data_IF_901431202336
#
_entry.id   IF_901431202336
#
_cell.length_a   1.000
_cell.length_b   1.000
_cell.length_c   1.000
_cell.angle_alpha   90.00
_cell.angle_beta   90.00
_cell.angle_gamma   90.00
#
_symmetry.space_group_name_H-M   'P 1'
#
loop_
_entity.id
_entity.type
_entity.pdbx_description
1 polymer ?
#
# COMPACT_ATOMS: atom_id res chain seq x y z
N UNK A 1 -27.32 20.20 -13.89
CA UNK A 1 -25.93 19.66 -13.72
C UNK A 1 -25.39 19.43 -14.84
N UNK A 2 -23.95 20.31 -15.76
CA UNK A 2 -23.43 20.34 -16.71
C UNK A 2 -21.97 19.04 -15.96
N UNK A 3 -21.54 18.88 -17.00
CA UNK A 3 -21.04 17.36 -17.11
C UNK A 3 -19.49 17.14 -16.36
N UNK A 4 -19.02 19.00 -16.24
CA UNK A 4 -18.13 18.82 -15.28
C UNK A 4 -18.45 18.77 -13.80
N UNK A 5 -19.70 18.93 -13.47
CA UNK A 5 -20.06 18.82 -11.98
C UNK A 5 -20.23 17.45 -11.91
N UNK A 6 -20.93 16.91 -12.61
CA UNK A 6 -21.45 15.04 -12.85
C UNK A 6 -19.57 14.21 -12.44
N UNK A 7 -19.09 14.86 -13.57
CA UNK A 7 -17.21 14.25 -13.01
C UNK A 7 -16.53 14.30 -12.04
N UNK A 8 -16.74 15.47 -10.95
CA UNK A 8 -16.26 15.64 -9.93
C UNK A 8 -17.21 14.92 -8.64
N UNK A 9 -18.83 14.98 -8.65
CA UNK A 9 -20.07 14.05 -8.10
C UNK A 9 -19.67 12.79 -7.82
N UNK A 10 -19.04 12.32 -9.27
CA UNK A 10 -18.65 10.91 -9.41
C UNK A 10 -17.27 10.73 -8.49
N UNK A 11 -16.24 11.60 -9.02
CA UNK A 11 -15.03 11.52 -8.36
C UNK A 11 -15.03 11.05 -6.63
N UNK A 12 -15.66 12.80 -6.66
CA UNK A 12 -16.43 12.82 -4.27
C UNK A 12 -16.84 11.23 -3.94
N UNK A 13 -18.12 10.53 -4.91
CA UNK A 13 -18.78 9.58 -4.56
C UNK A 13 -17.58 8.32 -4.55
N UNK A 14 -17.09 8.25 -5.22
CA UNK A 14 -16.15 7.28 -5.15
C UNK A 14 -15.13 7.55 -4.01
N UNK A 15 -14.40 8.77 -3.88
CA UNK A 15 -13.55 8.86 -2.75
C UNK A 15 -14.16 8.27 -1.70
N UNK A 16 -15.52 9.34 -1.19
CA UNK A 16 -16.32 8.77 0.08
C UNK A 16 -16.50 7.66 0.60
N UNK A 17 -16.65 6.68 -0.58
CA UNK A 17 -16.83 5.07 -0.76
C UNK A 17 -15.46 4.33 -0.72
N UNK A 18 -14.47 4.84 -0.97
CA UNK A 18 -13.15 4.20 -0.74
C UNK A 18 -12.62 4.93 0.87
N UNK A 19 -12.87 6.04 1.64
CA UNK A 19 -13.13 6.09 2.95
C UNK A 19 -13.94 5.47 3.72
N UNK A 20 -14.99 5.05 3.54
CA UNK A 20 -15.59 4.59 4.27
C UNK A 20 -15.03 2.59 4.10
N UNK A 21 -14.41 2.39 3.54
CA UNK A 21 -13.85 0.96 3.16
C UNK A 21 -12.46 0.87 4.03
N UNK A 22 -11.51 2.37 3.75
CA UNK A 22 -10.61 2.32 4.76
C UNK A 22 -10.70 2.39 6.46
N UNK A 23 -11.85 3.04 6.75
CA UNK A 23 -12.11 3.24 8.19
C UNK A 23 -12.96 1.47 8.64
N UNK A 24 -13.41 0.45 7.62
CA UNK A 24 -13.59 -0.83 7.47
C UNK A 24 -12.65 -1.37 7.86
N UNK A 25 -11.02 -0.44 7.91
CA UNK A 25 -9.41 -1.60 7.56
C UNK A 25 -9.84 -2.71 6.34
N UNK A 26 -10.80 -2.35 5.27
CA UNK A 26 -10.72 -2.93 4.06
C UNK A 26 -10.02 -2.15 3.08
N UNK A 27 -8.70 -2.29 3.04
CA UNK A 27 -7.54 -1.65 2.54
C UNK A 27 -7.32 -1.65 1.17
N UNK A 28 -7.47 -3.13 0.49
CA UNK A 28 -7.44 -3.52 -0.80
C UNK A 28 -9.11 -2.67 -1.88
N UNK A 29 -9.94 -2.49 -1.20
CA UNK A 29 -11.37 -1.91 -1.34
C UNK A 29 -10.98 -0.69 -1.32
N UNK A 30 -10.11 -0.15 -0.41
CA UNK A 30 -10.66 1.57 -0.70
C UNK A 30 -9.77 1.81 -1.66
N UNK A 31 -8.21 1.39 -1.92
CA UNK A 31 -7.74 1.25 -2.82
C UNK A 31 -8.36 1.30 -4.35
N UNK A 32 -8.89 0.47 -4.53
CA UNK A 32 -9.44 -0.04 -5.65
C UNK A 32 -10.72 1.44 -6.25
N UNK A 33 -11.41 1.62 -5.00
CA UNK A 33 -12.32 3.26 -5.31
C UNK A 33 -11.72 4.45 -5.23
N UNK A 34 -10.35 4.49 -4.29
CA UNK A 34 -9.84 5.88 -4.55
C UNK A 34 -8.79 6.21 -5.71
N UNK A 35 -8.58 4.35 -6.09
CA UNK A 35 -8.17 4.66 -7.73
C UNK A 35 -9.62 5.15 -8.39
N UNK A 36 -10.67 4.40 -8.62
CA UNK A 36 -11.47 5.21 -9.57
C UNK A 36 -11.60 6.50 -9.11
N UNK A 37 -11.63 7.18 -7.75
CA UNK A 37 -11.82 8.78 -7.71
C UNK A 37 -11.33 9.59 -8.67
N UNK A 38 -9.84 8.61 -8.79
CA UNK A 38 -8.63 9.37 -9.54
C UNK A 38 -8.44 9.40 -11.12
N UNK A 39 -9.49 7.91 -11.75
CA UNK A 39 -9.87 8.00 -13.13
C UNK A 39 -10.90 9.21 -13.69
N UNK A 40 -11.92 9.86 -12.19
CA UNK A 40 -12.78 10.74 -12.35
C UNK A 40 -12.21 12.24 -13.01
N UNK A 41 -11.24 12.73 -11.32
CA UNK A 41 -10.92 13.61 -11.13
C UNK A 41 -9.36 12.98 -10.70
N UNK A 42 -8.06 13.37 -11.96
CA UNK A 42 -6.50 13.19 -11.19
C UNK A 42 -6.02 14.29 -10.26
N UNK A 43 -6.97 15.42 -9.92
CA UNK A 43 -6.75 16.51 -8.84
C UNK A 43 -6.84 16.31 -7.92
N UNK A 44 -7.87 15.84 -7.39
CA UNK A 44 -8.64 15.20 -6.90
C UNK A 44 -7.41 14.68 -5.40
N UNK A 45 -6.67 15.88 -4.58
CA UNK A 45 -5.47 15.58 -3.59
C UNK A 45 -5.68 14.53 -2.37
N UNK A 46 -7.18 14.85 -1.83
CA UNK A 46 -7.68 14.03 -0.69
C UNK A 46 -7.85 12.26 -1.14
N UNK A 47 -7.86 12.60 -2.35
CA UNK A 47 -7.95 11.07 -2.73
C UNK A 47 -7.03 9.96 -2.76
N UNK A 48 -5.87 11.00 -3.74
CA UNK A 48 -4.49 10.50 -3.37
C UNK A 48 -4.01 10.77 -1.97
N UNK A 49 -3.70 11.94 -0.95
CA UNK A 49 -3.90 11.27 0.54
C UNK A 49 -3.41 10.19 1.09
N UNK A 50 -5.29 10.06 0.94
CA UNK A 50 -6.03 8.73 1.58
C UNK A 50 -5.25 7.45 0.78
N UNK A 51 -4.99 7.53 -0.65
CA UNK A 51 -4.87 6.10 -1.64
C UNK A 51 -2.92 5.91 -0.38
N UNK A 52 -2.28 7.26 -0.34
CA UNK A 52 -1.07 7.12 0.05
C UNK A 52 -0.94 6.45 1.37
N UNK A 53 -1.70 6.88 2.29
CA UNK A 53 -1.72 6.16 3.55
C UNK A 53 -2.63 4.56 3.62
N UNK A 54 -3.34 4.22 2.82
CA UNK A 54 -3.66 2.66 2.35
C UNK A 54 -2.23 2.09 1.53
N UNK A 55 -1.74 2.73 1.11
CA UNK A 55 -0.53 2.03 0.19
C UNK A 55 0.82 2.18 1.49
N UNK A 56 0.65 2.81 2.57
CA UNK A 56 1.51 3.01 3.88
C UNK A 56 1.38 1.48 4.24
N UNK A 57 0.39 1.86 5.22
CA UNK A 57 -0.76 0.53 5.88
C UNK A 57 -0.29 -0.85 5.33
N UNK A 58 -0.07 -1.25 4.09
CA UNK A 58 -0.07 -2.09 3.63
C UNK A 58 1.47 -2.43 2.99
N UNK A 59 2.23 -1.15 3.74
CA UNK A 59 4.06 -1.93 3.47
C UNK A 59 4.41 -0.93 2.39
N UNK A 60 3.51 -0.58 1.48
CA UNK A 60 3.56 -0.32 -0.18
C UNK A 60 4.54 0.99 -0.01
N UNK A 61 5.68 1.47 0.75
CA UNK A 61 5.96 2.71 1.51
C UNK A 61 5.88 3.62 -0.10
N UNK A 62 6.90 2.91 -0.86
CA UNK A 62 7.78 3.65 -2.12
C UNK A 62 6.14 4.24 -3.11
N UNK A 63 4.45 3.81 -3.06
CA UNK A 63 3.59 3.51 -4.01
C UNK A 63 2.98 5.19 -3.16
N UNK A 64 3.27 4.62 -1.21
CA UNK A 64 2.92 5.98 -0.86
C UNK A 64 3.06 6.97 -1.22
N UNK A 65 4.55 7.26 -1.18
CA UNK A 65 5.57 8.36 -1.22
C UNK A 65 5.24 9.12 -2.51
N UNK A 66 4.68 8.27 -3.51
CA UNK A 66 4.05 8.60 -5.11
C UNK A 66 3.21 9.20 -5.05
N UNK A 67 2.25 8.94 -4.60
CA UNK A 67 0.80 9.69 -4.00
C UNK A 67 0.92 10.81 -3.54
N UNK A 68 1.62 10.95 -2.36
CA UNK A 68 2.13 12.19 -1.62
C UNK A 68 2.71 13.15 -2.63
N UNK A 69 4.05 12.56 -2.85
CA UNK A 69 4.51 13.66 -3.60
C UNK A 69 3.86 14.17 -5.44
N UNK A 70 2.99 13.62 -5.54
CA UNK A 70 1.97 14.19 -6.44
C UNK A 70 1.40 15.49 -5.88
N UNK A 71 0.71 14.33 -4.98
CA UNK A 71 -0.58 15.84 -4.04
C UNK A 71 -0.12 17.01 -3.49
N UNK A 72 1.33 17.08 -3.31
CA UNK A 72 1.87 18.29 -2.99
C UNK A 72 2.04 18.83 -4.10
N UNK A 73 2.63 18.02 -5.28
CA UNK A 73 2.67 19.40 -6.73
C UNK A 73 1.58 19.91 -7.37
N UNK A 74 0.18 19.05 -6.89
CA UNK A 74 -1.10 19.74 -7.17
C UNK A 74 -1.61 20.84 -6.58
N UNK A 75 -1.25 20.82 -4.95
CA UNK A 75 -1.71 21.60 -4.04
C UNK A 75 -0.53 22.02 -2.63
N UNK A 76 0.27 22.86 -3.67
CA UNK A 76 1.69 22.82 -2.32
C UNK A 76 1.23 23.06 -0.93
N UNK A 77 -0.13 24.38 -0.66
CA UNK A 77 -0.74 24.93 0.75
C UNK A 77 -1.58 24.25 1.35
N UNK A 78 -1.18 23.97 2.26
CA UNK A 78 -2.49 23.16 2.92
C UNK A 78 -2.49 21.66 3.21
N UNK A 79 -1.32 21.12 2.57
CA UNK A 79 -2.08 19.88 2.10
C UNK A 79 -1.37 18.86 3.17
N UNK A 80 -2.14 18.05 3.43
CA UNK A 80 -1.93 16.81 4.72
C UNK A 80 -0.80 16.19 3.85
N UNK A 81 -0.16 15.68 2.96
CA UNK A 81 0.62 14.89 2.51
C UNK A 81 1.94 15.11 3.05
N UNK A 82 2.16 17.06 2.95
CA UNK A 82 3.07 17.35 3.97
C UNK A 82 3.76 16.70 5.20
N UNK A 83 2.79 16.31 5.77
CA UNK A 83 2.52 15.64 7.35
C UNK A 83 3.52 14.66 6.78
N UNK A 84 2.59 14.03 6.00
CA UNK A 84 3.10 12.44 5.84
C UNK A 84 4.22 12.01 4.94
N UNK A 85 4.68 12.75 4.38
CA UNK A 85 6.04 13.03 4.07
C UNK A 85 7.00 13.06 5.18
N UNK A 86 6.98 13.89 5.60
CA UNK A 86 7.87 14.81 6.83
C UNK A 86 7.93 13.15 8.08
N UNK A 87 6.75 12.61 8.06
CA UNK A 87 6.47 11.60 8.97
C UNK A 87 7.82 10.48 8.66
N UNK A 88 7.80 9.90 7.34
CA UNK A 88 8.47 9.51 6.92
C UNK A 88 9.89 9.24 6.88
N UNK A 89 10.23 10.71 6.22
CA UNK A 89 11.25 11.10 6.06
C UNK A 89 12.32 11.27 7.70
N UNK A 90 11.62 12.13 8.52
CA UNK A 90 12.29 11.92 9.91
C UNK A 90 12.88 10.67 10.35
N UNK A 91 12.39 9.55 10.21
CA UNK A 91 13.04 8.73 10.45
C UNK A 91 14.25 8.10 9.33
N UNK A 92 15.74 8.22 10.19
CA UNK A 92 16.74 7.90 9.37
C UNK A 92 16.60 7.04 8.12
N UNK A 93 17.21 6.88 7.12
CA UNK A 93 16.99 5.64 6.26
C UNK A 93 15.84 4.98 5.52
N UNK A 94 14.95 5.77 5.70
CA UNK A 94 13.21 5.04 5.50
C UNK A 94 13.15 4.96 4.55
N UNK A 95 13.59 6.39 3.56
CA UNK A 95 13.55 6.32 1.75
C UNK A 95 14.52 5.11 1.39
N UNK A 96 15.69 4.97 1.57
CA UNK A 96 16.67 3.71 1.09
C UNK A 96 16.21 2.43 1.77
N UNK A 97 15.12 2.01 3.02
CA UNK A 97 14.90 1.17 2.67
C UNK A 97 13.40 0.92 1.95
N UNK A 98 13.03 1.66 1.72
CA UNK A 98 11.53 1.41 0.79
C UNK A 98 12.05 1.19 -0.29
N UNK A 99 13.19 1.50 -0.72
CA UNK A 99 14.04 1.59 -2.51
C UNK A 99 14.67 0.25 -2.39
N UNK A 100 15.21 -0.26 -1.38
CA UNK A 100 15.60 -1.34 -1.05
C UNK A 100 14.53 -2.51 -0.93
N UNK A 101 13.28 -2.21 -0.24
CA UNK A 101 12.14 -3.35 -0.15
C UNK A 101 11.70 -3.84 -1.75
N UNK A 102 11.54 -2.40 -2.61
CA UNK A 102 11.24 -2.34 -3.98
C UNK A 102 12.00 -3.37 -4.54
N UNK A 103 12.79 -3.30 -4.66
CA UNK A 103 14.46 -4.11 -5.01
C UNK A 103 14.08 -5.50 -4.58
N UNK A 104 14.17 -5.91 -3.63
CA UNK A 104 14.33 -7.21 -3.04
C UNK A 104 12.46 -7.59 -3.80
N UNK A 105 11.64 -7.07 -3.20
CA UNK A 105 10.77 -7.76 -3.88
C UNK A 105 10.45 -8.00 -5.35
N UNK A 106 10.77 -7.27 -5.86
CA UNK A 106 11.25 -7.45 -7.80
C UNK A 106 11.92 -8.91 -7.89
N UNK A 107 12.82 -9.18 -7.36
CA UNK A 107 14.03 -10.01 -7.15
C UNK A 107 13.08 -11.58 -6.71
N UNK A 108 12.57 -11.52 -6.08
CA UNK A 108 11.96 -12.59 -5.14
C UNK A 108 10.70 -12.86 -6.42
N UNK A 109 9.97 -12.00 -6.84
CA UNK A 109 9.21 -12.27 -8.16
C UNK A 109 9.56 -12.72 -9.29
N UNK A 110 10.85 -12.27 -9.36
CA UNK A 110 11.70 -12.91 -10.61
C UNK A 110 12.15 -13.96 -10.49
N UNK A 111 12.51 -14.48 -9.17
CA UNK A 111 12.71 -16.02 -8.82
C UNK A 111 11.65 -16.74 -9.11
N UNK A 112 10.56 -16.53 -8.22
CA UNK A 112 9.64 -17.27 -7.94
C UNK A 112 8.67 -17.50 -10.24
N UNK A 113 9.11 -16.55 -10.72
CA UNK A 113 8.50 -16.75 -12.01
C UNK A 113 9.80 -17.72 -13.16
N UNK A 114 10.71 -18.12 -12.51
CA UNK A 114 11.48 -18.71 -12.71
C UNK A 114 11.94 -19.94 -12.35
N UNK A 115 10.62 -20.39 -11.58
CA UNK A 115 11.13 -21.86 -11.30
C UNK A 115 11.97 -21.95 -10.03
N UNK A 116 12.26 -20.97 -9.41
CA UNK A 116 13.71 -20.42 -8.56
C UNK A 116 12.89 -20.63 -7.18
N UNK A 117 11.93 -21.33 -6.87
CA UNK A 117 10.55 -20.86 -5.63
C UNK A 117 11.76 -20.83 -4.12
N UNK A 118 12.74 -21.82 -4.22
CA UNK A 118 13.28 -21.85 -2.09
C UNK A 118 13.87 -20.69 -2.39
N UNK A 119 14.75 -19.67 -3.38
CA UNK A 119 15.57 -18.40 -3.38
C UNK A 119 13.97 -17.49 -3.07
N UNK A 120 13.18 -17.43 -4.15
CA UNK A 120 11.98 -16.55 -3.68
C UNK A 120 11.57 -16.72 -2.03
N UNK A 121 11.37 -17.73 -1.72
CA UNK A 121 10.62 -17.83 -0.09
C UNK A 121 11.71 -17.44 0.56
N UNK A 122 13.11 -17.71 0.31
CA UNK A 122 14.09 -16.83 1.27
C UNK A 122 14.27 -15.61 1.67
N UNK A 123 13.78 -15.15 0.28
CA UNK A 123 14.21 -13.68 -0.13
C UNK A 123 12.62 -12.83 0.65
N UNK A 124 11.66 -13.76 0.06
CA UNK A 124 10.23 -13.27 1.07
C UNK A 124 10.03 -13.13 2.37
N UNK A 125 10.71 -14.36 3.19
CA UNK A 125 10.74 -14.19 4.47
C UNK A 125 11.70 -13.02 5.34
N UNK A 126 12.77 -12.73 4.86
CA UNK A 126 13.45 -11.55 4.62
C UNK A 126 12.72 -10.27 4.48
N UNK A 127 12.07 -10.28 3.73
CA UNK A 127 11.25 -9.10 3.80
C UNK A 127 10.00 -8.72 4.59
N UNK A 128 9.48 -9.97 4.95
CA UNK A 128 8.58 -9.87 5.82
C UNK A 128 8.80 -9.43 7.08
N UNK A 129 9.71 -10.05 7.36
CA UNK A 129 10.39 -10.15 9.01
C UNK A 129 10.97 -8.48 8.73
N UNK A 130 11.70 -7.65 8.07
CA UNK A 130 12.00 -6.84 7.79
C UNK A 130 11.07 -5.44 7.96
N UNK A 131 9.55 -5.80 7.43
CA UNK A 131 8.13 -5.26 7.13
C UNK A 131 7.11 -5.73 7.03
N UNK A 132 7.00 -6.36 8.53
CA UNK A 132 5.93 -7.45 8.76
C UNK A 132 4.55 -6.75 8.08
N UNK A 133 4.56 -5.61 7.51
CA UNK A 133 2.78 -5.44 7.03
C UNK A 133 2.98 -5.18 5.49
N UNK A 134 3.72 -5.86 4.80
CA UNK A 134 4.22 -5.78 3.51
C UNK A 134 2.92 -7.17 2.97
N UNK A 135 1.93 -6.33 2.72
CA UNK A 135 0.81 -7.66 2.20
C UNK A 135 0.98 -8.32 0.69
N UNK A 136 1.74 -7.36 -0.48
CA UNK A 136 2.12 -8.30 -1.31
C UNK A 136 3.63 -8.98 -1.53
N UNK A 137 3.94 -8.86 -0.38
CA UNK A 137 4.98 -9.86 0.53
C UNK A 137 4.71 -11.48 0.64
N UNK A 138 3.42 -11.05 1.72
CA UNK A 138 2.65 -11.95 2.31
C UNK A 138 2.15 -13.24 1.58
N UNK A 139 1.26 -12.16 0.52
CA UNK A 139 0.54 -12.92 -0.31
C UNK A 139 1.36 -14.03 -1.72
N UNK A 140 2.23 -13.27 -1.87
CA UNK A 140 3.03 -14.13 -2.83
C UNK A 140 4.02 -14.96 -2.29
N UNK A 141 4.52 -15.27 -0.55
CA UNK A 141 4.97 -16.23 -0.12
C UNK A 141 3.74 -17.45 0.43
N UNK A 142 3.35 -17.37 0.44
CA UNK A 142 1.68 -17.92 0.59
C UNK A 142 1.03 -18.60 -0.21
N UNK A 143 1.02 -18.50 -1.73
CA UNK A 143 1.28 -19.35 -3.33
C UNK A 143 2.04 -19.93 -3.24
N UNK A 144 3.32 -19.76 -3.13
CA UNK A 144 4.56 -20.48 -3.21
C UNK A 144 4.49 -21.58 -1.80
N UNK A 145 4.34 -21.32 -1.16
CA UNK A 145 3.53 -22.21 -0.08
C UNK A 145 2.62 -23.18 -0.14
N UNK A 146 1.79 -22.69 -0.90
CA UNK A 146 -0.08 -23.67 -1.70
C UNK A 146 0.64 -24.43 -2.40
N UNK A 147 1.72 -24.04 -3.88
CA UNK A 147 2.40 -24.87 -4.69
C UNK A 147 3.08 -26.03 -4.31
N UNK A 148 3.93 -25.82 -2.97
CA UNK A 148 5.25 -26.80 -2.46
C UNK A 148 3.75 -27.30 -1.53
N UNK A 149 2.47 -27.56 -1.30
CA UNK A 149 1.83 -28.39 -0.56
C UNK A 149 2.22 -28.04 0.79
N UNK A 150 2.65 -26.96 1.68
CA UNK A 150 2.70 -26.07 3.02
C UNK A 150 1.60 -25.53 3.42
N UNK A 151 0.48 -25.88 3.32
CA UNK A 151 -0.63 -25.33 3.52
C UNK A 151 -0.82 -24.44 5.39
N UNK A 152 0.09 -24.66 5.77
CA UNK A 152 0.09 -24.40 7.50
C UNK A 152 1.36 -22.94 7.23
N UNK A 153 1.90 -23.14 6.57
CA UNK A 153 3.05 -22.10 6.30
C UNK A 153 1.68 -21.13 5.56
N UNK A 154 1.27 -21.54 4.01
CA UNK A 154 0.52 -20.74 3.80
C UNK A 154 -0.23 -19.69 4.23
N UNK A 155 -1.51 -20.68 5.45
CA UNK A 155 -3.04 -20.08 5.92
C UNK A 155 -1.82 -19.14 6.78
N UNK A 156 -0.57 -19.02 7.48
CA UNK A 156 0.08 -18.43 8.62
C UNK A 156 0.30 -16.97 7.48
N UNK A 157 0.64 -16.90 6.71
CA UNK A 157 0.74 -16.37 5.57
C UNK A 157 -0.62 -15.14 5.22
N UNK A 158 -1.07 -15.94 4.91
CA UNK A 158 -2.69 -15.59 4.84
C UNK A 158 -3.41 -14.51 5.57
N UNK A 159 -3.39 -14.74 6.88
CA UNK A 159 -3.66 -14.75 8.10
C UNK A 159 -3.31 -13.46 8.52
N UNK A 160 -1.52 -12.82 8.30
CA UNK A 160 -0.94 -11.75 8.23
C UNK A 160 -1.91 -10.91 7.42
N UNK A 161 -1.94 -11.48 6.22
CA UNK A 161 -2.77 -10.38 5.09
C UNK A 161 -4.16 -9.78 5.73
N UNK A 162 -4.79 -11.02 5.78
CA UNK A 162 -6.22 -10.29 6.62
C UNK A 162 -5.94 -9.80 8.26
N UNK A 163 -5.02 -9.89 8.82
CA UNK A 163 -4.83 -8.73 10.00
C UNK A 163 -4.48 -7.21 9.51
N UNK A 164 -3.85 -6.97 8.32
CA UNK A 164 -4.39 -5.87 7.73
C UNK A 164 -5.11 -5.14 6.89
N UNK A 165 -5.30 -6.38 5.97
CA UNK A 165 -6.29 -5.93 4.92
C UNK A 165 -7.49 -7.23 5.44
N UNK A 166 -8.57 -6.68 6.30
CA UNK A 166 -9.57 -7.53 6.38
C UNK A 166 -10.08 -8.07 5.76
N UNK A 167 -10.20 -7.34 4.52
CA UNK A 167 -11.31 -7.93 3.24
C UNK A 167 -11.03 -8.15 2.12
N UNK A 168 -9.37 -8.55 1.87
CA UNK A 168 -8.67 -8.88 0.87
C UNK A 168 -9.07 -10.22 0.08
N UNK A 169 -9.42 -9.76 -0.89
CA UNK A 169 -10.29 -10.74 -1.76
C UNK A 169 -9.95 -11.67 -2.24
N UNK A 170 -8.07 -11.95 -2.43
CA UNK A 170 -6.88 -12.77 -3.11
C UNK A 170 -7.16 -13.32 -1.63
N UNK A 171 -6.74 -13.25 -0.46
CA UNK A 171 -6.38 -13.74 0.74
C UNK A 171 -7.85 -14.64 1.22
N UNK A 172 -8.50 -14.26 1.12
CA UNK A 172 -9.99 -15.09 1.56
C UNK A 172 -10.05 -15.80 0.92
N UNK A 173 -10.04 -16.00 -0.66
CA UNK A 173 -10.37 -17.10 -1.51
C UNK A 173 -8.79 -18.16 -1.27
N UNK A 174 -7.88 -17.55 -1.16
CA UNK A 174 -6.89 -18.42 -0.93
C UNK A 174 -6.56 -19.25 0.38
N UNK A 175 -7.63 -18.34 1.38
CA UNK A 175 -7.66 -19.12 2.95
C UNK A 175 -8.65 -20.31 2.59
N UNK A 176 -9.37 -19.92 1.79
CA UNK A 176 -10.61 -21.02 1.29
C UNK A 176 -10.12 -21.92 0.90
N UNK A 177 -9.11 -22.15 -0.11
CA UNK A 177 -8.40 -22.99 -0.66
C UNK A 177 -7.32 -24.01 0.61
N UNK A 178 -6.49 -23.19 1.32
CA UNK A 178 -5.92 -24.10 2.18
C UNK A 178 -6.70 -24.88 3.23
N UNK A 179 -7.92 -24.04 3.59
CA UNK A 179 -9.32 -24.79 4.59
C UNK A 179 -9.55 -25.96 3.99
N UNK A 180 -10.00 -25.95 2.31
CA UNK A 180 -10.26 -27.01 1.74
C UNK A 180 -9.29 -28.42 2.02
N UNK A 181 -7.77 -28.45 1.96
CA UNK A 181 -6.82 -29.04 1.89
C UNK A 181 -6.01 -29.38 3.33
N UNK A 182 -6.43 -28.52 4.17
CA UNK A 182 -5.64 -29.15 5.64
C UNK A 182 -7.07 -29.51 6.89
N UNK A 183 -8.29 -29.26 6.34
CA UNK A 183 -9.35 -29.31 7.59
C UNK A 183 -9.19 -29.15 8.47
N UNK A 184 -7.94 -28.28 8.82
CA UNK A 184 -8.02 -27.89 10.18
C UNK A 184 -8.67 -25.79 10.15
N UNK A 185 -9.27 -25.67 8.87
CA UNK A 185 -10.64 -24.58 8.72
C UNK A 185 -11.19 -23.76 9.99
N UNK A 186 -11.14 -24.61 10.96
CA UNK A 186 -12.38 -24.16 12.45
C UNK A 186 -11.28 -23.80 13.27
N UNK A 187 -9.99 -24.03 13.97
CA UNK A 187 -8.92 -23.20 14.53
C UNK A 187 -8.46 -22.02 14.00
N UNK A 188 -8.11 -21.90 12.50
CA UNK A 188 -8.05 -20.60 12.11
C UNK A 188 -8.96 -19.95 11.84
N UNK A 189 -10.24 -20.13 11.54
CA UNK A 189 -11.59 -19.12 11.13
C UNK A 189 -11.70 -18.59 12.98
N UNK A 190 -11.42 -19.35 14.13
CA UNK A 190 -11.39 -18.75 15.64
C UNK A 190 -10.12 -18.19 15.50
N UNK A 191 -9.24 -18.47 15.24
CA UNK A 191 -7.86 -17.06 15.45
C UNK A 191 -8.37 -15.84 14.95
N UNK A 192 -9.01 -15.81 13.64
CA UNK A 192 -9.18 -14.77 13.05
C UNK A 192 -10.44 -13.72 13.51
N UNK A 193 -11.59 -14.69 13.97
CA UNK A 193 -12.60 -14.03 14.29
C UNK A 193 -12.17 -13.32 16.11
N UNK A 194 -11.12 -13.74 16.90
CA UNK A 194 -11.19 -13.27 18.39
C UNK A 194 -10.22 -11.96 17.79
N UNK A 195 -9.03 -12.37 16.82
CA UNK A 195 -8.64 -11.52 16.43
C UNK A 195 -9.09 -9.98 15.88
N UNK A 196 -9.94 -10.10 15.54
CA UNK A 196 -11.55 -9.29 14.68
C UNK A 196 -11.84 -8.37 15.81
N UNK A 197 -12.58 -9.23 16.99
CA UNK A 197 -13.33 -8.88 18.33
C UNK A 197 -12.18 -8.16 18.84
N UNK A 198 -11.12 -8.31 18.74
CA UNK A 198 -10.35 -7.32 19.93
C UNK A 198 -9.94 -6.12 19.22
N UNK A 199 -9.76 -5.82 17.93
CA UNK A 199 -9.89 -4.59 16.75
C UNK A 199 -10.98 -3.79 16.93
N UNK A 200 -12.24 -4.26 17.50
CA UNK A 200 -13.78 -3.65 17.62
C UNK A 200 -13.60 -2.88 18.80
N UNK A 201 -12.89 -3.90 20.01
CA UNK A 201 -12.95 -3.12 21.61
C UNK A 201 -12.20 -2.15 21.71
N UNK A 202 -10.92 -1.88 20.53
CA UNK A 202 -9.75 -0.34 20.58
C UNK A 202 -10.27 0.63 19.21
N UNK A 203 -11.88 0.90 19.53
CA UNK A 203 -11.95 2.04 19.06
C UNK A 203 -10.97 3.33 18.63
N UNK A 204 -10.02 3.62 19.52
CA UNK A 204 -9.16 5.08 19.17
C UNK A 204 -8.36 4.32 17.77
N UNK A 205 -7.92 3.42 17.39
CA UNK A 205 -6.69 3.12 16.15
C UNK A 205 -7.58 3.93 15.01
N UNK A 206 -9.00 4.83 14.44
CA UNK A 206 -8.97 5.35 13.67
C UNK A 206 -8.34 6.10 12.98
N UNK A 207 -7.63 5.63 11.54
CA UNK A 207 -6.25 7.04 11.22
C UNK A 207 -7.79 8.18 10.92
N UNK A 208 -7.56 8.95 11.95
CA UNK A 208 -8.03 10.34 11.98
C UNK A 208 -6.97 11.37 11.47
N UNK A 209 -6.71 12.33 10.63
CA UNK A 209 -6.10 12.76 10.13
C UNK A 209 -5.39 13.73 11.59
N UNK A 210 -4.09 13.64 11.90
CA UNK A 210 -3.90 14.76 12.85
C UNK A 210 -4.04 16.07 12.76
N UNK A 211 -4.84 16.81 13.48
CA UNK A 211 -4.85 18.38 13.20
C UNK A 211 -3.38 18.82 13.30
N UNK A 212 -3.43 20.17 11.89
CA UNK A 212 -2.29 20.33 11.31
C UNK A 212 -1.80 21.50 11.93
N UNK A 213 -0.64 21.41 12.20
CA UNK A 213 -0.13 22.64 12.61
C UNK A 213 1.13 23.34 11.78
N UNK A 214 0.60 24.30 10.93
CA UNK A 214 1.31 25.34 10.05
C UNK A 214 2.57 25.49 10.64
N UNK A 215 3.85 25.07 9.84
CA UNK A 215 4.87 25.58 9.70
C UNK A 215 5.42 25.95 8.36
N UNK A 216 5.44 26.83 8.53
CA UNK A 216 6.23 27.99 7.58
C UNK A 216 7.39 27.92 6.97
N UNK A 217 7.55 27.70 5.60
CA UNK A 217 8.96 28.41 4.76
C UNK A 217 9.66 28.03 4.32
N UNK A 218 10.77 27.14 5.02
CA UNK A 218 11.80 26.44 4.13
C UNK A 218 11.94 24.96 3.80
N UNK A 219 10.98 24.06 4.40
CA UNK A 219 10.88 23.27 3.93
C UNK A 219 10.33 22.47 2.68
N UNK A 220 9.57 24.15 2.32
CA UNK A 220 8.93 23.62 0.40
C UNK A 220 9.79 23.87 -0.37
N UNK A 221 11.19 24.77 -0.22
CA UNK A 221 12.14 24.55 -1.17
C UNK A 221 12.93 22.87 -1.06
N UNK A 222 13.15 22.54 0.06
CA UNK A 222 13.99 21.36 -0.13
C UNK A 222 12.47 20.04 -0.75
N UNK A 223 11.98 19.94 -0.48
CA UNK A 223 10.76 19.41 -1.34
C UNK A 223 10.57 19.56 -2.54
N UNK A 224 11.10 20.52 -2.91
CA UNK A 224 11.48 20.69 -4.56
C UNK A 224 12.15 20.27 -5.31
N UNK A 225 13.26 20.29 -4.21
CA UNK A 225 14.66 19.84 -4.78
C UNK A 225 14.21 18.26 -5.12
N UNK A 226 13.96 17.58 -4.13
CA UNK A 226 14.08 16.34 -3.76
C UNK A 226 12.50 15.81 -5.42
N UNK A 227 11.93 16.40 -5.46
CA UNK A 227 10.81 16.16 -6.71
C UNK A 227 11.80 16.66 -7.80
N UNK A 228 12.33 17.31 -8.59
CA UNK A 228 12.85 17.60 -9.13
C UNK A 228 14.39 16.69 -9.72
N UNK A 229 14.92 15.63 -8.61
CA UNK A 229 15.99 15.25 -9.23
C UNK A 229 15.30 14.03 -8.90
N UNK A 230 14.17 13.45 -8.32
CA UNK A 230 12.86 11.93 -8.83
C UNK A 230 12.34 12.30 -10.33
N UNK A 231 12.02 13.39 -10.67
CA UNK A 231 11.64 13.75 -11.92
C UNK A 231 12.65 13.79 -13.14
N UNK A 232 13.80 14.49 -12.66
CA UNK A 232 14.83 14.26 -13.73
C UNK A 232 15.49 13.07 -13.83
N UNK A 233 15.38 11.81 -12.84
CA UNK A 233 16.01 10.45 -12.68
C UNK A 233 15.12 9.92 -13.93
N UNK A 234 13.90 10.11 -13.68
CA UNK A 234 12.56 9.60 -14.65
C UNK A 234 12.74 10.10 -16.24
N UNK A 235 13.22 11.90 -16.29
CA UNK A 235 13.26 11.78 -17.73
C UNK A 235 14.17 11.39 -18.01
N UNK A 236 15.34 11.50 -17.50
CA UNK A 236 17.36 10.71 -17.60
C UNK A 236 16.80 9.78 -18.07
N UNK A 237 16.22 8.75 -17.80
CA UNK A 237 15.76 7.36 -17.82
C UNK A 237 14.57 6.66 -18.84
N UNK A 238 13.57 8.01 -18.87
CA UNK A 238 12.62 7.72 -20.24
C UNK A 238 13.05 8.12 -21.52
N UNK A 239 13.29 9.51 -21.59
CA UNK A 239 14.16 10.04 -22.81
C UNK A 239 15.81 10.04 -23.49
N UNK A 240 15.95 9.26 -22.61
CA UNK A 240 17.74 10.01 -23.66
C UNK A 240 17.78 8.31 -24.34
N UNK A 241 16.99 7.23 -24.47
CA UNK A 241 17.37 6.12 -25.04
C UNK A 241 17.16 6.76 -26.82
N UNK A 242 16.63 7.56 -27.09
CA UNK A 242 16.22 7.71 -28.15
C UNK A 242 17.00 9.73 -29.26
N UNK A 243 18.66 9.45 -28.81
CA UNK A 243 19.23 10.10 -29.32
C UNK A 243 20.75 9.30 -29.58
N UNK A 244 20.64 8.80 -29.83
CA UNK A 244 22.61 8.49 -30.86
C UNK A 244 21.63 7.45 -32.08
N UNK A 245 21.33 8.00 -33.20
CA UNK A 245 22.06 7.16 -34.14
C UNK A 245 21.87 8.85 -35.47
#
# INVERSE_FOLDING_TARGET
MDEMQKIQYAANSYYNRGLEMAKERNLSGAARFLKRALQFNKYHTDARNLLGLIFYEMGETSDALIQWVISINLQPDGNRADYYLDEVQRKPGQLEIASQMVKKFNQALFYAQNDSDDLAVLQLKRIVDEKPNFVKAHLLLALLYMEHGDYTKAGKSLFKVLQIDNNNEKATRYMEYVKSRTGKAEVEKRKMKNAFSHREMQDDDVILPPTYKENTGWQSIINIGIGLVLGAVMVVFLIMPARER
#
